data_IF_813031775710
#
_entry.id   IF_813031775710
#
_cell.length_a   1.000
_cell.length_b   1.000
_cell.length_c   1.000
_cell.angle_alpha   90.00
_cell.angle_beta   90.00
_cell.angle_gamma   90.00
#
_symmetry.space_group_name_H-M   'P 1'
#
loop_
_entity.id
_entity.type
_entity.pdbx_description
1 polymer ?
#
# COMPACT_ATOMS: atom_id res chain seq x y z
N UNK A 1 16.01 -29.24 -11.16
CA UNK A 1 17.32 -29.78 -12.55
C UNK A 1 16.70 -28.81 -13.62
N UNK A 2 17.63 -28.02 -13.47
CA UNK A 2 17.36 -26.74 -15.24
C UNK A 2 18.06 -27.51 -16.20
N UNK A 3 17.55 -27.70 -17.57
CA UNK A 3 17.38 -28.34 -18.53
C UNK A 3 16.91 -29.64 -18.35
N UNK A 4 15.94 -30.38 -17.90
CA UNK A 4 15.59 -31.66 -18.22
C UNK A 4 13.82 -31.25 -18.59
N UNK A 5 13.04 -32.20 -18.83
CA UNK A 5 11.47 -32.44 -18.65
C UNK A 5 10.46 -32.72 -17.27
N UNK A 6 11.83 -33.31 -17.00
CA UNK A 6 11.16 -33.65 -14.97
C UNK A 6 11.73 -32.49 -13.91
N UNK A 7 11.83 -30.99 -14.85
CA UNK A 7 12.18 -30.14 -13.70
C UNK A 7 10.40 -29.40 -12.98
N UNK A 8 10.68 -29.72 -11.42
CA UNK A 8 10.09 -29.52 -10.45
C UNK A 8 10.34 -28.89 -9.79
N UNK A 9 9.70 -27.35 -9.57
CA UNK A 9 9.65 -26.39 -8.57
C UNK A 9 8.69 -26.14 -7.26
N UNK A 10 9.29 -26.26 -5.72
CA UNK A 10 8.28 -26.43 -4.85
C UNK A 10 8.87 -24.53 -4.39
N UNK A 11 7.44 -24.01 -3.96
CA UNK A 11 7.48 -22.86 -3.23
C UNK A 11 6.41 -23.66 -1.66
N UNK A 12 6.60 -22.61 -0.97
CA UNK A 12 6.01 -23.01 0.66
C UNK A 12 5.70 -21.00 0.70
N UNK A 13 4.26 -21.06 1.36
CA UNK A 13 3.57 -20.29 1.41
C UNK A 13 3.76 -20.06 2.92
N UNK A 14 4.41 -19.69 4.20
CA UNK A 14 4.35 -20.11 5.45
C UNK A 14 3.90 -19.05 6.31
N UNK A 15 2.29 -18.99 7.25
CA UNK A 15 1.81 -18.24 7.81
C UNK A 15 1.30 -18.79 9.36
N UNK A 16 2.50 -17.80 10.18
CA UNK A 16 2.53 -18.18 11.65
C UNK A 16 1.17 -17.86 12.46
N UNK A 17 0.34 -18.25 13.43
CA UNK A 17 -0.42 -17.42 14.55
C UNK A 17 -0.03 -16.08 14.96
N UNK A 18 0.93 -15.76 15.24
CA UNK A 18 1.81 -14.80 15.91
C UNK A 18 1.66 -13.72 14.58
N UNK A 19 2.61 -13.88 13.38
CA UNK A 19 2.48 -13.31 12.24
C UNK A 19 1.28 -12.70 11.73
N UNK A 20 -0.09 -13.45 11.25
CA UNK A 20 -0.99 -13.20 11.59
C UNK A 20 -1.86 -12.37 12.13
N UNK A 21 -1.28 -12.44 13.29
CA UNK A 21 -2.24 -12.03 14.73
C UNK A 21 -1.51 -10.23 14.61
N UNK A 22 -0.08 -9.60 14.48
CA UNK A 22 0.16 -8.79 14.77
C UNK A 22 -0.12 -7.96 13.41
N UNK A 23 -0.12 -8.72 12.03
CA UNK A 23 -0.85 -7.55 10.85
C UNK A 23 -2.05 -7.86 11.08
N UNK A 24 -2.96 -8.29 11.97
CA UNK A 24 -4.24 -8.12 11.74
C UNK A 24 -5.14 -7.39 12.62
N UNK A 25 -4.02 -7.01 14.09
CA UNK A 25 -4.17 -6.14 15.02
C UNK A 25 -3.81 -4.98 14.87
N UNK A 26 -2.54 -4.68 14.21
CA UNK A 26 -1.96 -3.61 13.22
C UNK A 26 -3.08 -2.79 12.44
N UNK A 27 -3.35 -3.65 11.68
CA UNK A 27 -5.11 -3.41 10.42
C UNK A 27 -6.08 -2.85 11.25
N UNK A 28 -7.01 -3.27 12.34
CA UNK A 28 -8.10 -3.16 13.73
C UNK A 28 -7.85 -1.72 13.96
N UNK A 29 -6.25 -1.34 14.16
CA UNK A 29 -5.78 -0.59 14.51
C UNK A 29 -5.94 0.92 13.96
N UNK A 30 -5.21 0.23 13.01
CA UNK A 30 -5.16 1.63 11.51
C UNK A 30 -6.85 1.75 11.20
N UNK A 31 -7.67 1.15 10.97
CA UNK A 31 -8.74 0.80 10.56
C UNK A 31 -9.67 2.01 11.43
N UNK A 32 -9.07 2.19 12.65
CA UNK A 32 -10.30 2.87 14.00
C UNK A 32 -9.43 4.26 13.82
N UNK A 33 -8.11 4.23 13.97
CA UNK A 33 -7.29 5.75 14.10
C UNK A 33 -8.31 6.37 13.44
N UNK A 34 -7.84 5.61 11.40
CA UNK A 34 -8.22 6.21 10.34
C UNK A 34 -9.40 6.95 10.30
N UNK A 35 -10.42 6.42 11.04
CA UNK A 35 -12.02 6.52 11.34
C UNK A 35 -12.69 7.48 9.92
N UNK A 36 -12.97 6.85 9.02
CA UNK A 36 -13.42 6.76 7.92
C UNK A 36 -14.46 6.31 7.65
N UNK A 37 -14.59 5.33 6.98
CA UNK A 37 -15.90 4.31 6.77
C UNK A 37 -15.56 2.72 8.00
N UNK A 38 -14.66 2.89 8.54
CA UNK A 38 -14.85 1.66 9.52
C UNK A 38 -14.95 0.41 9.12
N UNK A 39 -14.56 0.02 8.08
CA UNK A 39 -14.60 -1.14 7.18
C UNK A 39 -12.86 -1.70 7.24
N UNK A 40 -13.41 -3.54 7.43
CA UNK A 40 -11.87 -4.07 7.12
C UNK A 40 -12.21 -5.20 6.51
N UNK A 41 -12.07 -5.08 5.08
CA UNK A 41 -12.07 -6.33 4.16
C UNK A 41 -10.95 -7.19 4.59
N UNK A 42 -10.66 -8.94 4.74
CA UNK A 42 -10.01 -9.89 4.80
C UNK A 42 -9.79 -10.30 3.44
N UNK A 43 -8.93 -9.81 2.60
CA UNK A 43 -8.76 -10.28 1.11
C UNK A 43 -8.14 -11.39 1.56
N UNK A 44 -8.56 -12.53 0.98
CA UNK A 44 -8.36 -13.99 0.94
C UNK A 44 -8.28 -15.05 -0.40
N UNK A 45 -8.49 -16.13 0.14
CA UNK A 45 -8.71 -17.30 -0.78
C UNK A 45 -8.82 -18.68 -0.22
N UNK A 46 -10.13 -18.30 0.93
CA UNK A 46 -10.58 -19.66 1.48
C UNK A 46 -10.75 -21.08 0.82
N UNK A 47 -11.41 -20.43 -0.29
CA UNK A 47 -11.36 -22.00 -1.75
C UNK A 47 -10.23 -22.50 -1.98
N UNK A 48 -9.39 -22.32 -1.82
CA UNK A 48 -7.95 -22.52 -2.91
C UNK A 48 -7.11 -22.73 -2.17
N UNK A 49 -6.76 -21.73 -0.72
CA UNK A 49 -5.76 -21.79 0.15
C UNK A 49 -5.94 -22.13 1.65
N UNK A 50 -6.73 -23.07 1.58
CA UNK A 50 -7.66 -23.89 2.63
C UNK A 50 -7.06 -23.88 3.65
N UNK A 51 -5.64 -23.82 3.93
CA UNK A 51 -4.99 -24.04 5.33
C UNK A 51 -4.47 -22.64 5.74
N UNK A 52 -3.91 -21.52 4.91
CA UNK A 52 -3.46 -20.30 4.76
C UNK A 52 -4.97 -19.43 5.51
N UNK A 53 -5.51 -19.92 4.03
CA UNK A 53 -6.65 -18.40 4.61
C UNK A 53 -7.61 -19.17 5.51
N UNK A 54 -7.71 -20.26 6.16
CA UNK A 54 -8.60 -21.15 6.98
C UNK A 54 -7.69 -20.08 8.65
N UNK A 55 -6.70 -20.31 8.74
CA UNK A 55 -5.70 -19.44 9.96
C UNK A 55 -6.09 -17.81 9.53
N UNK A 56 -6.17 -17.47 8.41
CA UNK A 56 -6.30 -16.16 8.85
C UNK A 56 -7.67 -15.30 9.24
N UNK A 57 -8.63 -16.42 8.66
CA UNK A 57 -10.17 -16.08 8.91
C UNK A 57 -10.30 -16.20 10.05
N UNK A 58 -9.82 -17.39 10.70
CA UNK A 58 -10.25 -17.83 12.64
C UNK A 58 -9.65 -16.44 13.17
N UNK A 59 -8.17 -16.28 13.05
CA UNK A 59 -7.64 -15.21 13.61
C UNK A 59 -8.21 -14.03 13.55
N UNK A 60 -8.69 -13.22 12.22
CA UNK A 60 -9.40 -12.48 12.26
C UNK A 60 -10.64 -12.20 12.77
N UNK A 61 -11.50 -13.28 12.92
CA UNK A 61 -12.70 -12.98 13.88
C UNK A 61 -12.64 -12.69 15.02
N UNK A 62 -11.57 -13.97 15.72
CA UNK A 62 -10.91 -13.94 16.70
C UNK A 62 -10.56 -12.47 17.94
N UNK A 63 -9.42 -12.09 16.76
CA UNK A 63 -9.38 -10.74 17.36
C UNK A 63 -10.08 -9.80 17.25
N UNK A 64 -11.07 -9.88 16.03
CA UNK A 64 -11.99 -8.65 16.01
C UNK A 64 -13.27 -8.92 16.83
N UNK A 65 -12.91 -9.39 17.51
CA UNK A 65 -14.46 -9.27 19.18
C UNK A 65 -13.31 -8.04 19.70
N UNK A 66 -12.11 -7.74 20.19
CA UNK A 66 -11.84 -6.76 20.53
C UNK A 66 -12.10 -5.42 19.76
N UNK A 67 -12.51 -5.55 18.60
CA UNK A 67 -12.65 -4.49 17.61
C UNK A 67 -14.15 -4.37 17.39
N UNK A 68 -15.21 -4.06 18.10
CA UNK A 68 -16.79 -4.25 17.61
C UNK A 68 -17.15 -3.02 17.12
N UNK A 69 -16.31 -1.74 16.95
CA UNK A 69 -16.59 -1.02 16.15
C UNK A 69 -16.49 -0.62 14.98
N UNK A 70 -15.59 -1.71 14.68
CA UNK A 70 -14.62 -2.24 13.14
C UNK A 70 -16.28 -3.18 11.99
N UNK A 71 -16.60 -2.68 10.81
CA UNK A 71 -16.82 -3.66 10.60
C UNK A 71 -16.60 -4.40 9.40
N UNK A 72 -16.19 -5.85 10.28
CA UNK A 72 -14.89 -7.11 9.38
C UNK A 72 -16.15 -7.78 8.35
N UNK A 73 -15.25 -7.69 7.14
CA UNK A 73 -15.92 -8.12 5.65
C UNK A 73 -14.65 -8.80 5.01
N UNK A 74 -15.51 -10.22 4.59
CA UNK A 74 -14.34 -10.85 3.66
C UNK A 74 -14.09 -10.68 1.87
N UNK A 75 -13.36 -11.11 1.21
CA UNK A 75 -13.40 -11.54 -0.16
C UNK A 75 -12.25 -11.63 -0.59
N UNK A 76 -12.82 -12.53 -1.80
CA UNK A 76 -11.93 -13.34 -2.26
C UNK A 76 -10.78 -12.53 -3.04
N UNK A 77 -9.65 -12.89 -3.35
CA UNK A 77 -8.82 -11.43 -4.10
C UNK A 77 -8.83 -11.37 -5.25
N UNK A 78 -9.48 -11.95 -6.43
CA UNK A 78 -9.94 -12.21 -7.34
C UNK A 78 -11.31 -11.04 -7.61
N UNK A 79 -12.08 -10.96 -6.51
CA UNK A 79 -13.19 -10.44 -6.53
C UNK A 79 -12.60 -8.89 -5.63
N UNK A 80 -11.85 -8.44 -5.37
CA UNK A 80 -11.47 -7.53 -4.68
C UNK A 80 -10.35 -6.79 -5.83
N UNK A 81 -9.76 -7.74 -6.96
CA UNK A 81 -9.13 -6.93 -8.20
C UNK A 81 -10.47 -6.51 -8.80
N UNK A 82 -11.07 -7.30 -9.10
CA UNK A 82 -12.50 -6.41 -9.74
C UNK A 82 -12.92 -5.25 -8.78
N UNK A 83 -13.40 -5.22 -7.92
CA UNK A 83 -13.82 -4.17 -7.45
C UNK A 83 -13.64 -3.15 -7.13
N UNK A 84 -11.93 -3.24 -7.19
CA UNK A 84 -10.93 -2.08 -7.03
C UNK A 84 -10.95 -1.90 -7.91
N UNK A 85 -10.89 -1.84 -9.76
CA UNK A 85 -11.44 -1.67 -10.87
C UNK A 85 -12.61 -1.01 -10.88
N UNK A 86 -13.69 -1.64 -10.74
CA UNK A 86 -15.01 -1.11 -10.82
C UNK A 86 -15.61 -0.12 -9.99
N UNK A 87 -15.33 0.04 -8.51
CA UNK A 87 -15.84 1.35 -8.11
C UNK A 87 -14.80 1.16 -6.56
N UNK A 88 -13.78 1.39 -6.50
CA UNK A 88 -12.39 1.43 -5.77
C UNK A 88 -12.89 1.93 -4.51
N UNK A 89 -13.79 3.39 -4.40
CA UNK A 89 -14.74 4.18 -3.31
C UNK A 89 -14.74 3.43 -2.11
N UNK A 90 -15.51 2.24 -2.69
CA UNK A 90 -15.97 0.97 -1.27
C UNK A 90 -15.19 1.02 -0.14
N UNK A 91 -13.94 0.79 -0.81
CA UNK A 91 -12.46 0.53 0.36
C UNK A 91 -12.51 1.31 0.92
N UNK A 92 -12.11 1.01 2.56
CA UNK A 92 -11.34 1.96 3.24
C UNK A 92 -10.09 1.41 4.03
N UNK A 93 -10.03 -0.06 4.42
CA UNK A 93 -8.49 -0.65 4.88
C UNK A 93 -8.73 -2.01 4.55
N UNK A 94 -7.83 -2.53 3.45
CA UNK A 94 -7.68 -4.02 3.33
C UNK A 94 -6.47 -4.67 4.16
N UNK A 95 -6.93 -6.02 4.52
CA UNK A 95 -5.80 -6.47 5.63
C UNK A 95 -5.80 -7.87 4.46
N UNK A 96 -4.62 -8.04 4.29
CA UNK A 96 -4.24 -9.14 3.50
C UNK A 96 -2.85 -10.06 4.00
N UNK A 97 -2.37 -11.31 3.32
CA UNK A 97 -1.16 -12.09 3.41
C UNK A 97 -0.04 -11.25 2.39
N UNK A 98 1.18 -11.82 2.32
CA UNK A 98 1.99 -11.12 1.80
C UNK A 98 1.89 -10.86 0.05
N UNK A 99 1.64 -11.80 -0.56
CA UNK A 99 1.52 -12.37 -1.79
C UNK A 99 0.39 -11.26 -2.57
N UNK A 100 -1.25 -11.24 -1.70
CA UNK A 100 -1.89 -10.54 -2.46
C UNK A 100 -1.64 -9.07 -2.00
N UNK A 101 -1.37 -9.05 -0.69
CA UNK A 101 -1.09 -7.55 -0.64
C UNK A 101 0.02 -6.53 -1.78
N UNK A 102 0.92 -7.32 -2.07
CA UNK A 102 1.81 -6.93 -3.40
C UNK A 102 1.23 -6.53 -4.58
N UNK A 103 0.29 -7.90 -5.03
CA UNK A 103 -0.66 -7.40 -5.82
C UNK A 103 -1.74 -6.46 -6.04
N UNK A 104 -2.47 -6.69 -4.88
CA UNK A 104 -3.61 -5.54 -4.88
C UNK A 104 -2.97 -4.02 -4.79
N UNK A 105 -1.83 -3.52 -4.24
CA UNK A 105 -1.09 -2.32 -4.08
C UNK A 105 -0.66 -2.00 -5.19
N UNK A 106 -0.46 -3.03 -6.37
CA UNK A 106 0.16 -2.41 -7.62
C UNK A 106 -1.01 -2.30 -8.25
N UNK A 107 -2.23 -2.51 -7.94
CA UNK A 107 -3.71 -2.30 -8.70
C UNK A 107 -4.21 -1.14 -8.45
N UNK A 108 -3.73 -0.72 -6.67
CA UNK A 108 -4.16 0.67 -6.35
C UNK A 108 -3.32 1.79 -6.77
N UNK A 109 -1.73 0.95 -7.01
CA UNK A 109 -1.19 2.58 -7.25
C UNK A 109 -1.32 3.00 -8.64
N UNK A 110 -1.78 1.94 -9.89
CA UNK A 110 -2.69 2.48 -10.95
C UNK A 110 -3.37 3.32 -10.86
N UNK A 111 -4.54 2.92 -10.19
CA UNK A 111 -5.75 3.35 -9.87
C UNK A 111 -5.41 5.06 -9.48
N UNK A 112 -4.79 5.26 -8.68
CA UNK A 112 -4.58 6.36 -8.18
C UNK A 112 -3.73 7.57 -9.03
N UNK A 113 -3.23 7.14 -10.36
CA UNK A 113 -2.33 7.29 -11.26
C UNK A 113 -0.87 7.34 -11.56
N UNK A 114 -0.92 5.91 -11.33
CA UNK A 114 0.58 5.19 -11.13
C UNK A 114 1.60 5.36 -9.93
N UNK A 115 2.33 4.33 -10.22
CA UNK A 115 3.42 4.19 -10.01
C UNK A 115 4.38 5.48 -9.14
N UNK A 116 4.62 6.51 -9.73
CA UNK A 116 5.28 7.67 -9.26
C UNK A 116 4.39 8.48 -7.94
N UNK A 117 3.34 8.37 -7.69
CA UNK A 117 2.83 8.79 -6.39
C UNK A 117 2.30 7.80 -4.98
N UNK A 118 2.51 6.35 -5.60
CA UNK A 118 2.51 5.60 -4.64
C UNK A 118 3.45 5.06 -3.25
N UNK A 119 3.25 5.28 -2.29
CA UNK A 119 4.49 5.63 -1.19
C UNK A 119 3.85 4.28 -0.27
N UNK A 120 4.78 3.54 0.52
CA UNK A 120 4.79 2.27 1.28
C UNK A 120 5.06 2.93 2.51
N UNK A 121 4.77 1.75 3.70
CA UNK A 121 5.52 1.86 4.92
C UNK A 121 5.63 0.42 5.82
N UNK A 122 7.14 0.47 5.56
CA UNK A 122 7.35 -1.06 6.85
C UNK A 122 7.04 -0.81 8.00
N UNK A 123 6.01 -1.03 8.85
CA UNK A 123 5.86 -0.26 10.28
C UNK A 123 6.60 -1.72 11.26
N UNK A 124 7.20 -0.78 11.78
CA UNK A 124 7.85 -2.06 12.93
C UNK A 124 7.54 -1.19 14.48
N UNK A 125 6.35 -1.90 15.12
CA UNK A 125 5.87 -1.07 16.76
C UNK A 125 6.99 -1.04 17.50
N UNK A 126 7.86 -1.65 17.41
CA UNK A 126 8.83 -2.10 18.02
C UNK A 126 10.22 -1.35 18.21
N UNK A 127 10.23 -1.30 17.15
CA UNK A 127 11.80 -0.90 16.55
C UNK A 127 11.41 0.23 15.56
N UNK A 128 12.53 0.48 14.70
CA UNK A 128 12.90 1.12 13.24
C UNK A 128 11.90 0.90 12.06
N UNK A 129 11.01 1.66 11.70
CA UNK A 129 10.32 1.62 10.36
C UNK A 129 11.17 2.27 9.43
N UNK A 130 10.39 1.99 8.23
CA UNK A 130 10.99 2.19 7.03
C UNK A 130 9.89 2.49 5.99
N UNK A 131 10.01 3.74 5.28
CA UNK A 131 9.07 4.43 4.13
C UNK A 131 9.58 4.78 3.20
N UNK A 132 9.42 4.13 2.27
CA UNK A 132 9.77 4.08 0.69
C UNK A 132 8.49 4.07 -0.38
N UNK A 133 9.37 4.74 -1.63
CA UNK A 133 8.39 4.47 -3.14
C UNK A 133 7.94 2.74 -3.00
N UNK A 134 6.56 3.03 -3.05
CA UNK A 134 6.41 1.16 -3.91
C UNK A 134 6.89 0.70 -5.40
N UNK A 135 7.23 2.27 -5.95
CA UNK A 135 7.84 1.66 -7.31
C UNK A 135 8.96 1.46 -7.37
N UNK A 136 9.67 0.11 -8.17
CA UNK A 136 10.74 -0.35 -8.41
C UNK A 136 12.10 0.62 -8.85
N UNK A 137 13.53 0.68 -8.74
CA UNK A 137 14.33 1.28 -9.21
C UNK A 137 14.04 1.57 -10.45
N UNK A 138 13.56 1.20 -11.79
CA UNK A 138 13.23 1.88 -12.78
C UNK A 138 15.06 2.12 -13.63
N UNK A 139 16.20 1.17 -13.53
CA UNK A 139 16.80 1.67 -14.06
C UNK A 139 17.33 2.12 -15.13
N UNK A 140 16.26 1.94 -16.42
CA UNK A 140 16.16 2.34 -17.68
C UNK A 140 16.31 4.44 -17.31
N UNK A 141 15.93 4.98 -16.30
CA UNK A 141 15.62 6.05 -16.05
C UNK A 141 16.76 6.68 -15.29
N UNK A 142 17.61 5.83 -14.69
CA UNK A 142 18.61 6.17 -13.85
C UNK A 142 19.66 7.48 -14.51
N UNK A 143 19.71 8.61 -13.50
CA UNK A 143 20.57 9.77 -14.10
C UNK A 143 20.49 10.51 -14.93
N UNK A 144 18.82 10.35 -15.37
CA UNK A 144 18.04 11.22 -16.63
C UNK A 144 17.43 12.64 -15.86
N UNK A 145 17.16 12.37 -14.72
CA UNK A 145 15.95 13.79 -14.20
C UNK A 145 14.70 14.07 -14.73
N UNK A 146 14.54 12.69 -14.67
CA UNK A 146 13.06 12.76 -15.30
C UNK A 146 11.69 11.52 -14.52
N UNK A 147 12.22 11.28 -13.46
CA UNK A 147 11.42 10.56 -12.52
C UNK A 147 10.44 11.37 -11.78
N UNK A 148 9.23 10.57 -11.67
CA UNK A 148 8.65 11.76 -10.67
C UNK A 148 8.76 11.21 -9.34
N UNK A 149 9.49 12.06 -8.79
CA UNK A 149 9.78 12.23 -6.93
C UNK A 149 8.66 11.97 -5.77
N UNK A 150 7.53 12.16 -6.53
CA UNK A 150 6.30 12.46 -5.65
C UNK A 150 6.13 10.91 -4.72
N UNK A 151 5.90 10.36 -5.33
CA UNK A 151 6.14 8.92 -4.24
C UNK A 151 7.34 9.11 -3.34
N UNK A 152 8.52 9.39 -3.69
CA UNK A 152 9.25 9.24 -2.17
C UNK A 152 9.16 10.89 -1.30
N UNK A 153 8.26 11.63 -1.79
CA UNK A 153 7.88 12.91 -1.19
C UNK A 153 7.07 12.55 0.09
N UNK A 154 5.54 11.43 -0.64
CA UNK A 154 4.96 11.01 -0.19
C UNK A 154 4.98 10.18 1.18
N UNK A 155 6.30 9.03 0.75
CA UNK A 155 7.26 8.16 1.83
C UNK A 155 7.74 9.32 3.03
N UNK A 156 7.96 10.06 2.75
CA UNK A 156 8.55 11.40 3.62
C UNK A 156 7.23 11.74 4.24
N UNK A 157 6.21 12.35 4.08
CA UNK A 157 4.72 12.51 4.76
C UNK A 157 4.32 11.96 5.29
N UNK A 158 4.45 9.78 4.60
CA UNK A 158 4.06 9.21 6.02
C UNK A 158 5.01 9.06 7.00
N UNK A 159 6.50 9.31 7.28
CA UNK A 159 7.38 9.17 8.31
C UNK A 159 6.91 10.33 9.11
N UNK A 160 7.00 11.22 8.69
CA UNK A 160 6.45 12.76 9.72
C UNK A 160 5.18 12.35 10.28
N UNK A 161 4.56 11.50 9.81
CA UNK A 161 3.25 11.31 10.45
C UNK A 161 3.98 10.00 11.54
N UNK A 162 4.08 9.43 10.91
CA UNK A 162 4.64 8.30 12.25
C UNK A 162 5.58 8.57 13.55
N UNK A 163 6.21 9.70 12.78
CA UNK A 163 7.20 10.29 14.32
C UNK A 163 6.21 11.44 15.02
N UNK A 164 5.00 11.84 14.51
CA UNK A 164 4.33 12.79 15.32
C UNK A 164 4.19 13.58 15.22
N UNK A 165 4.24 14.15 13.85
CA UNK A 165 4.72 15.66 13.14
C UNK A 165 3.71 16.01 12.44
N UNK A 166 2.42 15.52 12.52
CA UNK A 166 1.38 15.80 11.61
C UNK A 166 0.73 16.77 11.35
N UNK A 167 1.18 18.22 11.57
CA UNK A 167 1.04 19.44 11.04
C UNK A 167 2.07 19.47 9.53
N UNK A 168 3.32 18.99 9.86
CA UNK A 168 4.50 18.82 8.56
C UNK A 168 3.97 17.52 8.04
N UNK A 169 3.24 16.54 8.14
CA UNK A 169 2.90 15.73 7.48
C UNK A 169 1.87 15.99 6.64
N UNK A 170 1.08 16.64 7.38
CA UNK A 170 -0.53 17.37 6.50
C UNK A 170 -0.06 18.54 5.25
N UNK A 171 0.75 19.14 5.28
CA UNK A 171 1.16 20.01 4.80
C UNK A 171 2.58 19.56 3.78
N UNK A 172 3.06 18.55 3.64
CA UNK A 172 3.44 17.98 2.83
C UNK A 172 2.21 17.44 1.76
N UNK A 173 1.20 16.58 2.58
CA UNK A 173 0.23 15.99 1.09
C UNK A 173 -0.48 17.20 0.70
N UNK A 174 -0.63 18.40 1.19
CA UNK A 174 -1.22 19.48 0.04
C UNK A 174 -0.31 20.30 -0.48
N UNK A 175 0.69 20.00 -0.25
CA UNK A 175 1.89 20.72 -1.22
C UNK A 175 1.45 19.65 -2.50
N UNK A 176 1.95 17.84 -2.11
CA UNK A 176 1.80 17.38 -3.10
C UNK A 176 0.57 17.06 -4.25
N UNK A 177 -0.80 17.12 -3.03
CA UNK A 177 -2.41 17.36 -4.25
C UNK A 177 -2.62 18.44 -4.90
N UNK A 178 -1.98 19.89 -4.51
CA UNK A 178 -1.66 21.21 -5.32
C UNK A 178 -0.86 21.30 -6.47
N UNK A 179 0.66 20.37 -6.54
CA UNK A 179 1.66 20.14 -7.82
C UNK A 179 0.54 18.97 -8.81
N UNK A 180 0.02 18.39 -8.12
CA UNK A 180 -0.88 17.16 -8.60
C UNK A 180 -1.81 17.72 -9.44
N UNK A 181 -2.61 18.67 -8.82
CA UNK A 181 -3.96 18.98 -9.52
C UNK A 181 -3.87 20.43 -10.44
N UNK A 182 -2.58 21.15 -9.88
CA UNK A 182 -2.65 22.51 -10.71
C UNK A 182 -0.87 22.27 -11.99
N UNK A 183 -0.15 21.85 -11.78
CA UNK A 183 1.11 22.31 -12.27
C UNK A 183 1.65 21.00 -13.45
N UNK A 184 1.37 19.39 -12.60
CA UNK A 184 2.06 18.25 -13.56
C UNK A 184 0.90 17.75 -14.40
N UNK A 185 1.36 17.32 -15.35
CA UNK A 185 0.49 16.84 -16.62
C UNK A 185 0.05 15.08 -16.52
N UNK A 186 1.14 14.55 -15.97
CA UNK A 186 1.20 13.51 -15.95
C UNK A 186 1.74 12.81 -14.59
N UNK A 187 1.65 11.86 -14.46
CA UNK A 187 2.53 11.02 -12.82
C UNK A 187 3.87 10.08 -13.53
N UNK A 188 3.64 9.89 -15.03
CA UNK A 188 4.60 9.02 -15.56
C UNK A 188 5.84 9.61 -16.07
N UNK A 189 6.86 9.18 -15.50
CA UNK A 189 8.46 9.00 -15.82
C UNK A 189 8.62 10.12 -17.05
N UNK A 190 9.17 11.07 -17.76
CA UNK A 190 9.21 11.75 -19.00
C UNK A 190 8.11 12.41 -19.49
N UNK A 191 7.30 12.28 -18.64
CA UNK A 191 5.75 12.84 -19.05
C UNK A 191 4.91 13.65 -17.93
N UNK A 192 5.63 14.38 -17.53
CA UNK A 192 5.44 15.19 -16.40
C UNK A 192 5.43 16.63 -16.88
N UNK A 193 6.12 17.16 -17.54
CA UNK A 193 6.26 18.90 -17.76
C UNK A 193 7.23 18.99 -17.11
N UNK A 194 8.21 18.11 -16.75
CA UNK A 194 8.98 18.87 -15.66
C UNK A 194 10.47 18.12 -15.50
N UNK A 195 11.50 18.65 -15.03
CA UNK A 195 12.28 17.52 -14.33
C UNK A 195 12.30 16.97 -12.79
N UNK A 196 12.68 16.00 -12.72
CA UNK A 196 12.81 15.22 -11.42
C UNK A 196 12.68 16.60 -10.25
N UNK A 197 13.80 17.32 -10.24
CA UNK A 197 14.49 18.57 -9.34
C UNK A 197 13.27 19.52 -9.34
N UNK A 198 12.60 20.11 -10.53
CA UNK A 198 12.05 20.92 -11.13
C UNK A 198 10.65 20.98 -9.99
N UNK A 199 9.58 19.36 -10.21
CA UNK A 199 8.73 18.89 -9.46
C UNK A 199 9.24 19.12 -7.96
N UNK A 200 10.41 18.82 -7.37
CA UNK A 200 10.65 18.61 -5.87
C UNK A 200 11.06 20.36 -5.57
N UNK A 201 10.83 21.38 -6.71
CA UNK A 201 11.23 23.39 -6.21
C UNK A 201 9.35 23.60 -6.32
N UNK A 202 8.62 22.90 -7.21
CA UNK A 202 7.21 23.07 -7.29
C UNK A 202 6.51 22.33 -5.90
N UNK A 203 7.07 21.14 -5.10
CA UNK A 203 6.44 21.05 -3.72
C UNK A 203 6.86 21.81 -3.02
N UNK A 204 7.78 22.43 -2.73
CA UNK A 204 8.58 23.46 -2.14
C UNK A 204 7.98 24.39 -1.73
N UNK A 205 7.81 25.20 -3.02
CA UNK A 205 6.95 26.42 -3.17
C UNK A 205 5.30 26.07 -2.88
N UNK A 206 4.75 25.54 -2.73
CA UNK A 206 3.43 25.13 -1.55
C UNK A 206 3.17 24.74 0.01
N UNK A 207 4.58 24.32 0.15
CA UNK A 207 4.60 24.45 2.11
C UNK A 207 4.60 25.69 2.63
#
# INVERSE_FOLDING_TARGET
KKGTPEKIAIQESINTRIGVERCLRYAFQYCRERNKKKTLPLCGKTNVLTYAFDLWERAFHEIGEEFPDIKREYAHVDAICMWMVKNPEQFDVIVTDNMFGDIITDLGAIIQGGMGIAAGGNINPEGTSMFEPIGGSAPKYAGQNIINPLASICAGSMMLKHLGEDEAAAAVEKAVMAVCARNIKSLSAGRMGYSTSEVGDLVVNYL
#
